data_IF_179566935747
#
_entry.id   IF_179566935747
#
_cell.length_a   1.000
_cell.length_b   1.000
_cell.length_c   1.000
_cell.angle_alpha   90.00
_cell.angle_beta   90.00
_cell.angle_gamma   90.00
#
_symmetry.space_group_name_H-M   'P 1'
#
loop_
_entity.id
_entity.type
_entity.pdbx_description
1 polymer ?
#
# COMPACT_ATOMS: atom_id res chain seq x y z
N UNK A 1 9.45 -61.89 -45.09
CA UNK A 1 10.65 -62.29 -43.85
C UNK A 1 10.47 -61.03 -42.48
N UNK A 2 10.12 -61.50 -41.40
CA UNK A 2 9.93 -60.35 -40.21
C UNK A 2 10.88 -60.81 -39.44
N UNK A 3 11.61 -59.62 -39.13
CA UNK A 3 12.43 -60.14 -37.75
C UNK A 3 11.84 -59.51 -36.38
N UNK A 4 12.30 -60.26 -35.46
CA UNK A 4 11.79 -59.90 -33.92
C UNK A 4 12.56 -59.33 -33.27
N UNK A 5 11.88 -57.73 -32.94
CA UNK A 5 12.05 -56.97 -31.98
C UNK A 5 12.12 -57.54 -30.60
N UNK A 6 13.37 -57.05 -29.87
CA UNK A 6 13.94 -57.60 -28.44
C UNK A 6 13.00 -56.67 -27.64
N UNK A 7 12.49 -57.22 -26.32
CA UNK A 7 11.88 -56.07 -25.32
C UNK A 7 12.62 -55.27 -24.33
N UNK A 8 12.43 -54.42 -24.72
CA UNK A 8 13.39 -52.94 -24.10
C UNK A 8 12.61 -51.80 -24.15
N UNK A 9 12.96 -50.84 -23.27
CA UNK A 9 12.47 -49.35 -23.67
C UNK A 9 11.05 -49.37 -23.82
N UNK A 10 10.25 -49.07 -22.96
CA UNK A 10 9.36 -48.26 -23.04
C UNK A 10 9.69 -47.05 -22.10
N UNK A 11 10.18 -46.10 -23.29
CA UNK A 11 10.37 -44.95 -23.30
C UNK A 11 8.84 -43.94 -22.92
N UNK A 12 9.23 -44.33 -21.09
CA UNK A 12 7.81 -43.26 -20.47
C UNK A 12 8.13 -41.75 -21.39
N UNK A 13 6.99 -40.89 -21.45
CA UNK A 13 6.80 -39.71 -22.08
C UNK A 13 7.39 -38.87 -21.16
N UNK A 14 8.28 -38.36 -21.19
CA UNK A 14 9.10 -37.29 -20.60
C UNK A 14 7.82 -36.24 -19.62
N UNK A 15 7.49 -37.06 -18.32
CA UNK A 15 6.55 -35.97 -17.60
C UNK A 15 7.54 -34.60 -17.25
N UNK A 16 7.31 -33.72 -17.70
CA UNK A 16 8.02 -32.27 -17.47
C UNK A 16 7.69 -32.11 -16.14
N UNK A 17 8.78 -31.71 -15.76
CA UNK A 17 9.00 -30.80 -13.96
C UNK A 17 7.53 -30.43 -13.29
N UNK A 18 7.38 -31.05 -12.29
CA UNK A 18 5.74 -30.41 -11.50
C UNK A 18 5.80 -28.83 -11.90
N UNK A 19 4.37 -28.79 -12.35
CA UNK A 19 4.35 -26.99 -12.30
C UNK A 19 5.05 -26.36 -11.00
N UNK A 20 5.80 -25.16 -11.43
CA UNK A 20 5.99 -24.17 -10.23
C UNK A 20 4.81 -23.93 -9.99
N UNK A 21 4.81 -23.82 -8.35
CA UNK A 21 3.67 -23.30 -7.58
C UNK A 21 3.94 -21.53 -8.84
N UNK A 22 2.57 -21.34 -8.97
CA UNK A 22 1.81 -20.17 -9.56
C UNK A 22 2.69 -19.00 -8.78
N UNK A 23 3.47 -18.29 -9.43
CA UNK A 23 3.89 -16.66 -8.70
C UNK A 23 2.30 -16.29 -7.85
N UNK A 24 2.65 -15.93 -6.85
CA UNK A 24 1.73 -15.27 -6.04
C UNK A 24 1.28 -14.04 -7.17
N UNK A 25 -0.59 -14.06 -6.89
CA UNK A 25 -1.13 -12.79 -7.31
C UNK A 25 -0.20 -11.49 -7.48
N UNK A 26 -0.04 -10.69 -8.41
CA UNK A 26 0.24 -9.62 -8.77
C UNK A 26 -0.61 -8.66 -8.43
N UNK A 27 -0.30 -7.04 -8.28
CA UNK A 27 -1.27 -5.96 -8.20
C UNK A 27 -1.43 -5.58 -9.62
N UNK A 28 -1.13 -6.29 -10.52
CA UNK A 28 -1.21 -6.41 -12.11
C UNK A 28 -1.66 -7.28 -13.05
N UNK A 29 -2.00 -8.13 -11.78
CA UNK A 29 -2.94 -9.15 -12.53
C UNK A 29 -4.01 -9.12 -12.87
N UNK A 30 -4.41 -9.35 -14.09
CA UNK A 30 -6.01 -9.25 -14.74
C UNK A 30 -6.79 -10.08 -13.91
N UNK A 31 -8.08 -9.32 -13.19
CA UNK A 31 -9.34 -9.78 -12.45
C UNK A 31 -10.24 -10.49 -13.35
N UNK A 32 -10.35 -11.72 -13.11
CA UNK A 32 -11.50 -12.47 -13.73
C UNK A 32 -12.61 -12.39 -12.70
N UNK A 33 -14.27 -11.57 -13.48
CA UNK A 33 -14.91 -11.39 -12.78
C UNK A 33 -15.78 -13.07 -12.92
N UNK A 34 -16.82 -13.23 -11.74
CA UNK A 34 -17.45 -14.82 -11.62
C UNK A 34 -18.57 -14.37 -12.89
N UNK A 35 -18.50 -13.79 -14.23
CA UNK A 35 -19.16 -13.62 -15.21
C UNK A 35 -18.30 -14.50 -16.49
N UNK A 36 -17.36 -14.04 -15.92
CA UNK A 36 -15.99 -14.90 -17.31
C UNK A 36 -15.40 -13.31 -18.01
N UNK A 37 -16.00 -12.26 -17.76
CA UNK A 37 -15.37 -10.54 -17.70
C UNK A 37 -14.10 -10.95 -17.09
N UNK A 38 -12.98 -10.32 -18.17
CA UNK A 38 -12.06 -10.48 -17.74
C UNK A 38 -11.58 -8.38 -17.66
N UNK A 39 -11.34 -7.83 -16.64
CA UNK A 39 -11.09 -6.49 -16.26
C UNK A 39 -9.37 -6.65 -16.33
N UNK A 40 -9.06 -5.06 -16.96
CA UNK A 40 -7.80 -5.11 -17.09
C UNK A 40 -7.74 -3.73 -15.63
N UNK A 41 -6.78 -4.30 -14.73
CA UNK A 41 -6.59 -3.60 -13.88
C UNK A 41 -5.67 -2.34 -14.46
N UNK A 42 -5.82 -1.05 -14.00
CA UNK A 42 -4.66 0.32 -13.95
C UNK A 42 -3.64 -0.08 -13.60
N UNK A 43 -2.30 -0.83 -13.48
CA UNK A 43 -1.11 -0.58 -13.04
C UNK A 43 -0.96 1.11 -12.71
N UNK A 44 -1.07 1.39 -11.54
CA UNK A 44 -0.77 2.68 -10.86
C UNK A 44 0.58 2.34 -11.61
N UNK A 45 1.43 3.73 -12.30
CA UNK A 45 2.81 3.72 -12.51
C UNK A 45 3.87 3.30 -11.24
N UNK A 46 4.55 2.52 -11.43
CA UNK A 46 5.76 2.35 -10.22
C UNK A 46 6.50 3.38 -10.31
N UNK A 47 6.57 4.16 -9.44
CA UNK A 47 7.44 5.45 -9.67
C UNK A 47 8.77 4.82 -9.63
N UNK A 48 9.52 5.34 -10.77
CA UNK A 48 11.10 4.81 -11.11
C UNK A 48 12.06 5.17 -9.55
N UNK A 49 11.99 4.53 -9.07
CA UNK A 49 13.09 4.15 -7.79
C UNK A 49 14.62 4.40 -8.04
N UNK A 50 14.98 5.27 -9.19
CA UNK A 50 15.72 5.33 -9.69
C UNK A 50 16.50 6.87 -9.28
N UNK A 51 15.56 7.57 -8.55
CA UNK A 51 15.71 9.44 -8.76
C UNK A 51 16.27 9.47 -6.90
N UNK A 52 17.77 9.94 -7.46
CA UNK A 52 17.90 10.18 -5.90
C UNK A 52 17.19 11.76 -5.58
N UNK A 53 16.61 11.82 -4.48
CA UNK A 53 15.72 12.96 -4.06
C UNK A 53 16.69 13.99 -3.49
N UNK A 54 16.44 14.52 -4.04
CA UNK A 54 17.48 15.92 -3.94
C UNK A 54 16.16 16.59 -2.53
N UNK A 55 16.83 15.81 -1.42
CA UNK A 55 15.99 16.71 -0.44
C UNK A 55 16.11 18.24 0.05
N UNK A 56 15.26 19.18 -0.71
CA UNK A 56 16.05 20.47 -0.11
C UNK A 56 15.92 20.78 0.93
N UNK A 57 16.94 20.71 1.64
CA UNK A 57 16.90 20.94 3.21
C UNK A 57 16.17 22.31 3.97
N UNK A 58 15.94 23.37 3.28
CA UNK A 58 15.43 24.33 3.46
C UNK A 58 14.10 24.28 3.76
N UNK A 59 13.85 23.57 2.51
CA UNK A 59 11.64 23.21 2.35
C UNK A 59 11.80 22.13 3.68
N UNK A 60 12.30 21.27 4.25
CA UNK A 60 12.11 20.01 5.21
C UNK A 60 10.98 20.85 6.14
N UNK A 61 11.52 22.26 6.93
CA UNK A 61 10.36 21.88 7.89
C UNK A 61 9.54 22.33 7.54
N UNK A 62 8.91 22.92 6.07
CA UNK A 62 7.77 23.72 5.93
C UNK A 62 7.39 22.17 5.53
N UNK A 63 7.65 21.55 4.71
CA UNK A 63 7.11 20.05 4.77
C UNK A 63 6.53 19.50 6.04
N UNK A 64 7.34 19.31 7.11
CA UNK A 64 6.67 18.74 8.14
C UNK A 64 5.60 19.26 8.58
N UNK A 65 5.57 20.78 8.52
CA UNK A 65 4.69 21.10 9.40
C UNK A 65 3.29 21.06 8.26
N UNK A 66 3.81 20.99 7.31
CA UNK A 66 2.02 20.76 6.14
C UNK A 66 1.42 18.91 6.39
N UNK A 67 2.85 18.10 6.68
CA UNK A 67 2.32 16.84 7.01
C UNK A 67 1.34 16.59 8.34
N UNK A 68 2.18 17.26 9.30
CA UNK A 68 1.53 17.83 10.96
C UNK A 68 0.04 18.08 10.93
N UNK A 69 -0.06 19.23 9.82
CA UNK A 69 -1.51 19.76 9.45
C UNK A 69 -2.69 18.74 8.58
N UNK A 70 -2.04 18.14 8.37
CA UNK A 70 -2.92 16.81 7.19
C UNK A 70 -3.07 16.15 8.43
N UNK A 71 -1.91 15.62 9.13
CA UNK A 71 -2.35 14.23 10.41
C UNK A 71 -3.49 14.49 10.60
N UNK A 72 -3.44 15.97 11.62
CA UNK A 72 -4.68 16.94 12.54
C UNK A 72 -5.93 16.44 11.81
N UNK A 73 -5.68 17.02 10.42
CA UNK A 73 -6.88 16.90 9.21
C UNK A 73 -7.80 15.62 9.67
N UNK A 74 -7.05 14.60 9.15
CA UNK A 74 -7.18 13.56 9.02
C UNK A 74 -7.86 12.70 10.67
N UNK A 75 -7.32 13.86 11.61
CA UNK A 75 -7.78 13.19 12.54
C UNK A 75 -9.06 13.43 13.01
N UNK A 76 -9.54 14.99 12.46
CA UNK A 76 -10.42 15.18 12.32
C UNK A 76 -11.82 14.86 11.76
N UNK A 77 -11.85 14.05 10.59
CA UNK A 77 -12.41 13.37 9.45
C UNK A 77 -12.29 11.87 10.23
N UNK A 78 -11.38 11.43 11.02
CA UNK A 78 -11.64 10.28 11.90
C UNK A 78 -12.75 9.85 12.97
N UNK A 79 -12.74 11.31 13.57
CA UNK A 79 -13.96 11.23 14.66
C UNK A 79 -15.09 11.70 13.70
N UNK A 80 -15.86 12.33 13.10
CA UNK A 80 -17.08 12.58 12.10
C UNK A 80 -17.01 11.09 11.24
N UNK A 81 -16.14 10.31 10.78
CA UNK A 81 -16.51 9.07 10.15
C UNK A 81 -17.12 8.16 11.16
N UNK A 82 -16.85 8.67 12.31
CA UNK A 82 -17.38 7.41 13.91
C UNK A 82 -18.42 8.02 14.10
N UNK A 83 -18.72 9.27 14.23
CA UNK A 83 -19.79 9.73 14.23
C UNK A 83 -21.16 9.14 13.35
N UNK A 84 -20.61 9.20 11.90
CA UNK A 84 -21.18 8.47 10.88
C UNK A 84 -21.55 7.31 10.72
N UNK A 85 -21.04 6.46 11.62
CA UNK A 85 -21.38 5.10 11.91
C UNK A 85 -22.09 4.90 13.36
N UNK A 86 -22.69 5.47 13.59
CA UNK A 86 -23.57 5.78 15.18
C UNK A 86 -25.21 6.86 14.68
N UNK A 87 -25.19 6.64 13.64
CA UNK A 87 -26.47 7.12 13.18
C UNK A 87 -27.73 6.56 13.66
N UNK A 88 -28.32 7.70 14.67
CA UNK A 88 -29.87 6.50 14.88
C UNK A 88 -30.72 6.98 13.74
N UNK A 89 -31.58 6.08 13.01
CA UNK A 89 -32.33 6.64 12.01
C UNK A 89 -33.74 7.88 12.64
N UNK A 90 -34.04 7.55 13.99
CA UNK A 90 -34.83 8.13 14.80
C UNK A 90 -36.01 8.04 14.58
N UNK A 91 -36.43 7.14 13.22
CA UNK A 91 -37.62 6.45 12.72
C UNK A 91 -37.40 4.87 12.88
N UNK A 92 -38.61 4.07 12.68
CA UNK A 92 -38.98 3.00 12.94
C UNK A 92 -39.12 2.13 11.91
N UNK A 93 -39.36 3.21 10.52
CA UNK A 93 -39.60 2.64 9.12
C UNK A 93 -38.39 1.84 8.56
N UNK A 94 -38.57 0.85 8.06
CA UNK A 94 -37.38 -0.50 7.44
C UNK A 94 -36.43 0.33 6.28
N UNK A 95 -36.91 1.69 5.52
CA UNK A 95 -35.65 2.26 4.58
C UNK A 95 -34.65 2.92 5.30
N UNK A 96 -35.34 3.32 6.46
CA UNK A 96 -34.26 4.44 7.44
C UNK A 96 -33.36 3.58 8.19
N UNK A 97 -33.92 2.02 8.60
CA UNK A 97 -32.71 1.48 9.20
C UNK A 97 -31.78 0.41 8.17
N UNK A 98 -32.25 0.18 6.96
CA UNK A 98 -31.09 -0.01 6.00
C UNK A 98 -30.32 0.98 5.77
N UNK A 99 -30.55 2.21 5.35
CA UNK A 99 -29.35 3.65 4.67
C UNK A 99 -28.67 3.36 6.38
N UNK A 100 -29.35 3.58 7.60
CA UNK A 100 -28.42 3.66 8.74
C UNK A 100 -27.38 2.69 8.63
N UNK A 101 -27.51 1.22 8.42
CA UNK A 101 -27.05 -0.21 7.95
C UNK A 101 -25.97 0.31 6.81
N UNK A 102 -26.24 0.48 5.75
CA UNK A 102 -25.35 1.21 4.62
C UNK A 102 -24.55 2.17 5.14
N UNK A 103 -24.48 2.83 5.72
CA UNK A 103 -23.69 4.55 5.99
C UNK A 103 -22.98 3.63 7.73
N UNK A 104 -23.30 2.88 8.30
CA UNK A 104 -22.29 1.87 9.09
C UNK A 104 -21.33 1.39 8.21
N UNK A 105 -21.57 0.58 7.44
CA UNK A 105 -20.96 -0.59 6.51
C UNK A 105 -19.81 0.36 5.63
N UNK A 106 -20.22 1.71 5.32
CA UNK A 106 -19.31 2.55 5.03
C UNK A 106 -18.24 3.16 5.58
N UNK A 107 -18.60 3.88 6.73
CA UNK A 107 -18.36 4.58 7.85
C UNK A 107 -16.88 3.64 8.46
N UNK A 108 -17.55 2.47 9.11
CA UNK A 108 -16.47 1.38 10.11
C UNK A 108 -16.61 0.16 10.11
N UNK A 109 -17.61 -0.33 8.56
CA UNK A 109 -17.75 -1.78 8.42
C UNK A 109 -17.35 -2.64 7.94
N UNK A 110 -15.59 -2.30 8.25
CA UNK A 110 -13.77 -3.49 8.07
C UNK A 110 -13.25 -2.98 6.94
N UNK A 111 -12.32 -3.77 6.22
CA UNK A 111 -12.03 -3.74 5.73
C UNK A 111 -12.35 -2.83 4.27
N UNK A 112 -11.67 -1.52 3.92
CA UNK A 112 -12.04 -0.33 3.12
C UNK A 112 -13.31 0.41 3.45
N UNK A 113 -13.85 0.10 4.89
CA UNK A 113 -14.53 1.21 5.42
C UNK A 113 -13.98 2.88 4.92
N UNK A 114 -14.47 4.06 5.31
CA UNK A 114 -14.09 5.33 5.24
C UNK A 114 -12.89 5.41 6.48
N UNK A 115 -12.79 4.63 7.84
CA UNK A 115 -12.49 4.66 9.06
C UNK A 115 -11.05 4.04 8.79
N UNK A 116 -10.73 2.40 7.69
CA UNK A 116 -10.05 1.69 7.58
C UNK A 116 -8.98 2.78 6.90
N UNK A 117 -9.46 3.87 5.53
CA UNK A 117 -8.79 4.51 4.50
C UNK A 117 -7.99 5.69 4.97
N UNK A 118 -8.55 6.03 6.14
CA UNK A 118 -8.15 7.38 7.34
C UNK A 118 -7.31 6.83 8.09
N UNK A 119 -6.60 5.75 8.66
CA UNK A 119 -6.03 4.92 9.63
C UNK A 119 -5.01 5.00 8.71
N UNK A 120 -5.55 4.19 7.71
CA UNK A 120 -3.88 3.86 6.50
C UNK A 120 -3.47 5.19 6.42
N UNK A 121 -4.10 6.18 5.58
CA UNK A 121 -3.45 7.44 5.72
C UNK A 121 -2.64 7.94 6.36
N UNK A 122 -2.92 8.38 7.83
CA UNK A 122 -2.62 8.63 9.04
C UNK A 122 -1.12 8.27 9.30
N UNK A 123 -1.18 6.76 8.97
CA UNK A 123 -0.03 6.04 9.47
C UNK A 123 1.27 6.35 8.19
N UNK A 124 0.49 6.17 7.17
CA UNK A 124 1.59 6.35 5.93
C UNK A 124 2.13 7.81 6.09
N UNK A 125 1.52 8.96 6.36
CA UNK A 125 2.01 10.28 6.99
C UNK A 125 2.94 9.94 8.26
N UNK A 126 2.62 9.79 8.95
CA UNK A 126 3.34 9.74 9.91
C UNK A 126 5.05 8.63 9.43
N UNK A 127 4.94 7.52 9.21
CA UNK A 127 5.80 7.02 8.04
C UNK A 127 6.75 7.86 7.26
N UNK A 128 6.28 8.45 6.97
CA UNK A 128 6.93 9.82 5.76
C UNK A 128 7.72 10.69 6.93
N UNK A 129 6.77 10.92 7.66
CA UNK A 129 7.53 12.32 8.53
C UNK A 129 8.81 11.73 9.28
N UNK A 130 8.65 10.25 9.64
CA UNK A 130 9.30 9.68 10.57
C UNK A 130 10.53 9.53 9.48
N UNK A 131 10.67 9.52 8.11
CA UNK A 131 11.88 8.97 6.89
C UNK A 131 12.47 10.62 6.97
N UNK A 132 11.75 11.56 6.77
CA UNK A 132 12.48 13.07 6.96
C UNK A 132 13.00 13.12 8.38
N UNK A 133 12.38 12.93 9.08
CA UNK A 133 13.30 13.28 10.18
C UNK A 133 14.83 12.41 10.71
N UNK A 134 14.65 11.51 9.95
CA UNK A 134 15.77 10.36 9.87
C UNK A 134 17.06 10.95 8.78
N UNK A 135 16.45 11.20 7.87
CA UNK A 135 17.24 12.04 6.78
C UNK A 135 18.11 13.10 6.92
N UNK A 136 16.81 14.44 7.39
CA UNK A 136 17.62 15.38 8.05
C UNK A 136 18.76 15.54 9.42
N UNK A 137 18.87 14.04 10.22
CA UNK A 137 19.53 13.96 11.40
C UNK A 137 20.72 13.15 10.54
N UNK A 138 20.72 12.49 9.52
CA UNK A 138 21.62 11.68 9.23
C UNK A 138 22.71 12.63 7.89
N UNK A 139 21.74 13.99 7.38
CA UNK A 139 22.74 15.05 6.64
C UNK A 139 23.36 16.15 8.29
N UNK A 140 23.08 16.02 9.29
CA UNK A 140 23.61 17.25 10.18
C UNK A 140 24.45 16.24 10.55
N UNK A 141 24.48 14.90 10.61
CA UNK A 141 25.89 14.36 11.63
C UNK A 141 26.63 13.99 10.38
N UNK A 142 26.40 14.08 9.02
CA UNK A 142 27.49 14.21 8.19
C UNK A 142 28.07 15.73 7.85
N UNK A 143 27.43 16.47 7.88
CA UNK A 143 27.85 17.43 7.99
C UNK A 143 28.71 18.21 9.27
N UNK A 144 28.50 18.07 10.63
CA UNK A 144 29.22 17.66 11.65
C UNK A 144 30.56 17.37 11.51
N UNK A 145 30.66 15.70 10.84
CA UNK A 145 31.97 15.33 10.54
C UNK A 145 32.64 15.76 9.93
N UNK A 146 32.12 16.16 8.40
CA UNK A 146 32.74 16.70 7.65
C UNK A 146 33.59 18.15 8.35
N UNK A 147 33.21 19.22 9.09
CA UNK A 147 33.12 20.28 9.44
C UNK A 147 34.67 20.15 10.45
N UNK A 148 34.48 19.02 11.35
CA UNK A 148 35.82 18.61 12.35
C UNK A 148 36.86 17.89 11.51
N UNK A 149 36.49 17.01 10.75
CA UNK A 149 37.41 16.75 9.53
C UNK A 149 38.47 18.09 8.87
N UNK A 150 37.60 19.30 8.54
CA UNK A 150 38.52 20.58 7.86
C UNK A 150 39.26 20.89 8.79
N UNK A 151 38.49 21.20 10.56
CA UNK A 151 39.30 21.77 11.87
C UNK A 151 40.81 21.08 12.09
N UNK A 152 40.32 20.06 11.67
CA UNK A 152 41.55 18.72 12.51
C UNK A 152 42.96 18.65 11.31
N UNK A 153 43.07 19.41 10.40
CA UNK A 153 44.22 19.77 9.47
C UNK A 153 45.02 20.84 9.41
N UNK A 154 46.28 20.52 10.59
CA UNK A 154 47.18 21.95 10.85
C UNK A 154 47.85 21.57 9.00
#
# INVERSE_FOLDING_TARGET
>A
MSVPVPPGLYTEPSRGAPPFPAPPPQASDPTVLSTGQVMPRQAMPVADVGNAFSVDLAAAPQVLRDLQQAVEELTAMRRDAVQLGKIDPGTGDQVSRDAATVFEAIAVGGPGSLLNAIDGGISRIEGLMTAIETELRDYQTAEDASRRGFDARP
#
